data_IF_524140235827
#
_entry.id   IF_524140235827
#
_cell.length_a   1.000
_cell.length_b   1.000
_cell.length_c   1.000
_cell.angle_alpha   90.00
_cell.angle_beta   90.00
_cell.angle_gamma   90.00
#
_symmetry.space_group_name_H-M   'P 1'
#
loop_
_entity.id
_entity.type
_entity.pdbx_description
1 polymer ?
#
# COMPACT_ATOMS: atom_id res chain seq x y z
N UNK A 1 15.53 -32.19 54.58
CA UNK A 1 15.56 -32.68 53.27
C UNK A 1 17.04 -33.60 52.98
N UNK A 2 17.35 -34.13 52.27
CA UNK A 2 19.01 -34.13 51.89
C UNK A 2 19.16 -33.27 50.87
N UNK A 3 20.48 -32.57 50.66
CA UNK A 3 21.00 -31.53 49.39
C UNK A 3 20.30 -32.43 48.32
N UNK A 4 20.62 -33.52 48.19
CA UNK A 4 19.93 -34.32 46.73
C UNK A 4 19.15 -34.03 46.06
N UNK A 5 17.68 -34.33 47.31
CA UNK A 5 16.42 -34.13 47.36
C UNK A 5 16.23 -32.71 46.95
N UNK A 6 16.39 -31.75 47.27
CA UNK A 6 16.66 -30.05 46.92
C UNK A 6 17.16 -30.01 44.88
N UNK A 7 17.82 -30.89 45.14
CA UNK A 7 18.70 -30.94 43.29
C UNK A 7 17.74 -31.91 42.48
N UNK A 8 17.00 -32.94 43.03
CA UNK A 8 16.00 -33.48 41.60
C UNK A 8 15.03 -32.07 42.09
N UNK A 9 14.16 -31.81 42.65
CA UNK A 9 12.92 -30.47 43.05
C UNK A 9 13.32 -29.34 41.38
N UNK A 10 14.68 -29.03 42.22
CA UNK A 10 14.87 -27.97 40.74
C UNK A 10 14.97 -28.16 39.36
N UNK A 11 15.70 -29.44 39.15
CA UNK A 11 15.82 -30.02 38.22
C UNK A 11 14.30 -30.27 37.33
N UNK A 12 13.43 -30.77 37.97
CA UNK A 12 12.04 -31.04 37.73
C UNK A 12 11.20 -30.01 37.14
N UNK A 13 11.76 -28.98 37.91
CA UNK A 13 10.93 -27.36 37.66
C UNK A 13 11.97 -26.78 36.65
N UNK A 14 13.18 -26.61 36.26
CA UNK A 14 13.58 -25.62 35.42
C UNK A 14 13.46 -26.82 34.63
N UNK A 15 13.55 -27.66 34.14
CA UNK A 15 13.77 -28.38 32.53
C UNK A 15 12.36 -28.07 32.03
N UNK A 16 11.51 -28.23 32.09
CA UNK A 16 10.20 -27.45 31.46
C UNK A 16 10.43 -26.01 31.20
N UNK A 17 10.50 -25.28 31.65
CA UNK A 17 10.99 -23.99 31.22
C UNK A 17 12.20 -24.05 30.21
N UNK A 18 13.11 -24.61 30.24
CA UNK A 18 14.16 -24.67 28.85
C UNK A 18 13.66 -25.47 28.17
N UNK A 19 12.67 -26.24 28.05
CA UNK A 19 11.82 -26.55 26.82
C UNK A 19 11.01 -25.86 26.31
N UNK A 20 10.01 -25.09 26.99
CA UNK A 20 9.42 -23.73 26.60
C UNK A 20 9.96 -22.91 25.92
N UNK A 21 11.24 -22.51 26.96
CA UNK A 21 11.51 -21.01 26.27
C UNK A 21 12.45 -21.70 24.48
N UNK A 22 12.80 -22.99 24.67
CA UNK A 22 13.22 -23.65 23.50
C UNK A 22 12.41 -23.81 22.08
N UNK A 23 11.67 -24.11 22.42
CA UNK A 23 10.23 -23.87 21.49
C UNK A 23 9.88 -22.69 21.30
N UNK A 24 9.79 -21.65 21.88
CA UNK A 24 9.36 -20.35 22.04
C UNK A 24 10.28 -19.62 20.77
N UNK A 25 11.64 -19.49 20.95
CA UNK A 25 12.66 -19.03 20.28
C UNK A 25 13.09 -19.67 18.80
N UNK A 26 12.71 -20.77 18.65
CA UNK A 26 12.31 -21.32 17.54
C UNK A 26 11.51 -21.12 16.67
N UNK A 27 9.90 -20.54 17.22
CA UNK A 27 8.91 -20.15 16.88
C UNK A 27 9.45 -18.49 16.28
N UNK A 28 9.78 -18.12 17.32
CA UNK A 28 10.71 -16.64 16.96
C UNK A 28 11.17 -16.15 15.77
N UNK A 29 12.13 -17.01 15.53
CA UNK A 29 13.44 -17.27 14.95
C UNK A 29 12.68 -17.34 13.39
N UNK A 30 11.67 -18.73 12.92
CA UNK A 30 10.91 -19.22 11.87
C UNK A 30 10.45 -17.83 11.73
N UNK A 31 9.39 -17.01 12.17
CA UNK A 31 8.81 -16.18 12.55
C UNK A 31 9.40 -14.81 11.57
N UNK A 32 10.13 -14.78 12.25
CA UNK A 32 11.43 -13.66 11.78
C UNK A 32 12.36 -13.77 10.58
N UNK A 33 12.31 -15.28 10.04
CA UNK A 33 12.99 -15.40 8.65
C UNK A 33 12.01 -15.56 7.29
N UNK A 34 10.97 -15.88 8.40
CA UNK A 34 10.03 -16.10 6.84
C UNK A 34 9.33 -13.98 6.62
N UNK A 35 9.03 -13.67 7.89
CA UNK A 35 9.01 -12.47 7.38
C UNK A 35 10.49 -11.30 6.83
N UNK A 36 11.28 -11.90 7.14
CA UNK A 36 12.49 -11.25 5.96
C UNK A 36 12.11 -11.56 4.34
N UNK A 37 11.80 -12.99 4.33
CA UNK A 37 11.49 -13.25 3.12
C UNK A 37 10.70 -12.63 2.35
N UNK A 38 9.22 -12.86 2.86
CA UNK A 38 8.10 -12.18 2.88
C UNK A 38 8.18 -10.83 2.44
N UNK A 39 9.06 -9.82 3.29
CA UNK A 39 9.35 -9.04 2.83
C UNK A 39 9.98 -8.24 1.97
N UNK A 40 11.34 -9.07 1.33
CA UNK A 40 12.20 -9.43 0.06
C UNK A 40 11.40 -9.57 -0.83
N UNK A 41 10.37 -10.70 -1.26
CA UNK A 41 9.22 -10.62 -1.94
C UNK A 41 7.93 -9.92 -2.57
N UNK A 42 8.05 -9.01 -2.05
CA UNK A 42 7.03 -7.94 -2.07
C UNK A 42 8.08 -6.27 -2.42
N UNK A 43 9.05 -6.33 -1.95
CA UNK A 43 9.63 -5.17 -2.54
C UNK A 43 10.48 -5.47 -3.59
N UNK A 44 11.15 -6.98 -4.15
CA UNK A 44 11.31 -7.17 -5.25
C UNK A 44 10.15 -7.37 -6.58
N UNK A 45 8.94 -7.57 -6.10
CA UNK A 45 7.69 -7.71 -6.55
C UNK A 45 7.45 -6.24 -6.96
N UNK A 46 7.22 -4.87 -6.31
CA UNK A 46 6.96 -3.63 -6.55
C UNK A 46 8.22 -3.61 -7.52
N UNK A 47 9.62 -3.30 -7.48
CA UNK A 47 10.61 -2.82 -8.42
C UNK A 47 10.09 -3.44 -9.41
N UNK A 48 9.99 -4.74 -9.61
CA UNK A 48 9.79 -5.42 -11.19
C UNK A 48 8.55 -4.77 -11.82
N UNK A 49 7.79 -4.32 -10.82
CA UNK A 49 6.07 -3.90 -11.49
C UNK A 49 6.86 -2.28 -12.05
N UNK A 50 7.86 -1.71 -11.54
CA UNK A 50 8.35 -0.16 -11.78
C UNK A 50 8.99 -0.01 -12.65
N UNK A 51 10.00 -0.75 -13.11
CA UNK A 51 10.95 -0.64 -13.43
C UNK A 51 11.02 -0.55 -14.89
N UNK A 52 9.62 -0.59 -16.07
CA UNK A 52 9.70 -0.42 -17.10
C UNK A 52 8.71 1.11 -16.82
N UNK A 53 8.24 1.48 -15.99
CA UNK A 53 7.70 2.90 -16.06
C UNK A 53 8.96 3.70 -15.86
N UNK A 54 9.88 3.45 -15.09
CA UNK A 54 11.27 4.12 -15.67
C UNK A 54 11.74 4.62 -17.12
N UNK A 55 11.77 3.14 -17.68
CA UNK A 55 12.30 3.50 -19.09
C UNK A 55 11.39 4.05 -20.00
N UNK A 56 10.25 4.27 -20.21
CA UNK A 56 9.44 4.64 -20.88
C UNK A 56 9.68 6.47 -20.55
N UNK A 57 10.52 7.10 -20.86
CA UNK A 57 10.77 8.65 -20.71
C UNK A 57 10.99 9.07 -21.94
N UNK A 58 9.90 9.14 -22.67
CA UNK A 58 10.05 10.32 -23.97
C UNK A 58 9.06 11.36 -23.40
N UNK A 59 9.26 11.67 -22.05
CA UNK A 59 9.05 12.75 -21.89
C UNK A 59 7.52 13.85 -21.90
N UNK A 60 6.56 13.00 -22.08
CA UNK A 60 5.83 13.24 -22.11
C UNK A 60 4.46 12.20 -21.77
N UNK A 61 3.85 12.00 -20.29
CA UNK A 61 2.62 11.29 -19.84
C UNK A 61 3.25 10.08 -19.82
N UNK A 62 3.89 9.72 -18.73
CA UNK A 62 4.47 8.26 -18.43
C UNK A 62 2.85 8.07 -17.27
N UNK A 63 2.09 7.81 -18.00
CA UNK A 63 0.44 7.19 -17.78
C UNK A 63 0.58 5.51 -17.62
N UNK A 64 0.57 5.19 -16.51
CA UNK A 64 0.73 3.97 -16.27
C UNK A 64 0.01 2.85 -16.77
N UNK A 65 0.36 1.87 -17.38
CA UNK A 65 -0.63 0.64 -17.77
C UNK A 65 -0.91 -0.17 -16.76
N UNK A 66 -1.84 0.23 -16.04
CA UNK A 66 -2.18 -0.14 -14.47
C UNK A 66 -2.46 -1.61 -14.59
N UNK A 67 -2.82 -2.07 -15.38
CA UNK A 67 -2.79 -4.03 -15.67
C UNK A 67 -1.34 -4.08 -15.75
N UNK A 68 -0.91 -4.00 -16.45
CA UNK A 68 0.43 -4.62 -16.56
C UNK A 68 1.46 -4.33 -15.75
N UNK A 69 1.42 -3.03 -14.92
CA UNK A 69 2.03 -2.87 -13.53
C UNK A 69 1.72 -3.85 -12.30
N UNK A 70 0.48 -4.13 -12.41
CA UNK A 70 -0.25 -4.92 -11.10
C UNK A 70 0.28 -6.46 -11.76
N UNK A 71 0.01 -6.83 -13.31
CA UNK A 71 0.25 -8.44 -13.73
C UNK A 71 1.79 -8.30 -13.27
N UNK A 72 2.55 -7.78 -13.22
CA UNK A 72 3.92 -7.98 -12.58
C UNK A 72 4.54 -7.98 -11.58
N UNK A 73 4.28 -6.76 -10.96
CA UNK A 73 3.58 -7.17 -9.30
C UNK A 73 3.38 -8.82 -9.28
N UNK A 74 2.15 -9.37 -9.16
CA UNK A 74 1.62 -10.42 -8.78
C UNK A 74 2.62 -11.42 -9.42
N UNK A 75 2.67 -11.61 -10.88
CA UNK A 75 3.73 -12.68 -11.38
C UNK A 75 5.45 -12.64 -10.56
N UNK A 76 5.62 -11.66 -9.94
CA UNK A 76 7.12 -11.64 -9.51
C UNK A 76 6.60 -12.18 -7.96
N UNK A 77 5.79 -11.68 -7.38
CA UNK A 77 5.27 -12.32 -6.28
C UNK A 77 5.01 -13.52 -5.57
N UNK A 78 4.23 -14.19 -7.07
CA UNK A 78 4.15 -15.45 -7.33
C UNK A 78 5.57 -16.80 -7.25
N UNK A 79 6.23 -15.72 -8.21
CA UNK A 79 7.88 -15.97 -8.28
C UNK A 79 8.42 -16.61 -7.02
N UNK A 80 8.53 -15.44 -6.23
CA UNK A 80 9.06 -15.28 -4.72
C UNK A 80 8.86 -16.59 -3.84
N UNK A 81 7.41 -16.56 -3.78
CA UNK A 81 6.47 -17.41 -3.32
C UNK A 81 6.56 -18.85 -3.31
N UNK A 82 7.26 -18.74 -4.72
CA UNK A 82 6.95 -20.73 -5.46
C UNK A 82 5.54 -21.05 -5.81
N UNK A 83 4.73 -20.01 -5.95
CA UNK A 83 3.41 -20.25 -6.38
C UNK A 83 2.91 -20.39 -7.62
N UNK A 84 3.60 -19.91 -8.60
CA UNK A 84 3.54 -20.04 -9.68
C UNK A 84 2.64 -20.95 -10.69
N UNK A 85 2.97 -22.17 -10.60
CA UNK A 85 2.20 -23.61 -10.96
C UNK A 85 0.51 -23.59 -10.19
N UNK A 86 0.23 -22.70 -8.93
CA UNK A 86 -0.94 -23.46 -8.37
C UNK A 86 -1.98 -22.10 -8.09
N UNK A 87 -3.09 -22.10 -9.22
CA UNK A 87 -4.23 -21.38 -8.88
C UNK A 87 -4.95 -21.00 -8.14
N UNK A 88 -4.74 -22.26 -7.12
CA UNK A 88 -5.46 -22.01 -6.14
C UNK A 88 -4.91 -21.00 -4.69
N UNK A 89 -3.23 -21.65 -4.86
CA UNK A 89 -2.95 -20.66 -3.99
C UNK A 89 -2.78 -19.10 -4.16
N UNK A 90 -2.32 -18.82 -6.08
CA UNK A 90 -2.18 -17.84 -6.41
C UNK A 90 -3.67 -16.52 -6.19
N UNK A 91 -4.79 -17.26 -6.15
CA UNK A 91 -5.89 -17.09 -5.86
C UNK A 91 -5.92 -16.60 -4.24
N UNK A 92 -5.90 -17.53 -3.37
CA UNK A 92 -5.40 -17.43 -1.78
C UNK A 92 -4.65 -15.90 -1.40
N UNK A 93 -3.65 -16.02 -2.19
CA UNK A 93 -2.67 -14.64 -2.04
C UNK A 93 -3.38 -13.59 -2.08
N UNK A 94 -4.50 -13.53 -3.48
CA UNK A 94 -4.59 -12.22 -3.88
C UNK A 94 -5.67 -11.61 -2.87
N UNK A 95 -5.95 -12.42 -2.19
CA UNK A 95 -7.31 -12.17 -1.28
C UNK A 95 -6.35 -11.29 0.39
N UNK A 96 -5.08 -11.55 0.48
CA UNK A 96 -4.47 -10.92 1.53
C UNK A 96 -3.66 -9.57 0.99
N UNK A 97 -4.31 -9.24 -0.24
CA UNK A 97 -3.92 -8.09 -0.99
C UNK A 97 -5.03 -7.40 -1.21
N UNK A 98 -5.78 -6.20 -0.45
CA UNK A 98 -7.07 -6.38 -0.39
C UNK A 98 -7.04 -4.91 -1.26
N UNK A 99 -5.99 -4.05 -1.20
CA UNK A 99 -5.74 -2.46 -1.85
C UNK A 99 -3.98 -2.72 -2.33
N UNK A 100 -4.21 -2.38 -3.99
CA UNK A 100 -3.09 -1.42 -4.41
C UNK A 100 -3.12 -0.23 -5.30
N UNK A 101 -2.40 0.70 -4.74
CA UNK A 101 -2.59 2.26 -4.99
C UNK A 101 -1.26 2.35 -5.72
N UNK A 102 -1.82 3.37 -7.21
CA UNK A 102 -0.49 3.72 -7.86
C UNK A 102 -0.69 4.77 -8.25
N UNK A 103 -0.11 5.42 -7.85
CA UNK A 103 0.07 7.44 -7.72
C UNK A 103 0.82 7.61 -8.62
N UNK A 104 0.39 8.43 -9.73
CA UNK A 104 0.81 9.59 -10.46
C UNK A 104 0.76 10.73 -9.85
N UNK A 105 1.44 11.56 -11.02
CA UNK A 105 1.56 12.89 -10.69
C UNK A 105 0.75 13.72 -10.53
N UNK A 106 -0.67 13.97 -10.74
CA UNK A 106 -1.45 14.24 -10.86
C UNK A 106 -2.86 13.83 -9.75
N UNK A 107 -2.68 12.56 -9.28
CA UNK A 107 -3.60 11.86 -8.58
C UNK A 107 -3.56 10.25 -8.53
N UNK A 108 -4.51 9.36 -8.07
CA UNK A 108 -3.99 7.82 -8.12
C UNK A 108 -5.03 6.91 -8.21
N UNK A 109 -5.04 6.14 -9.09
CA UNK A 109 -5.22 5.08 -8.84
C UNK A 109 -5.51 3.39 -8.10
N UNK A 110 -6.82 3.29 -7.79
CA UNK A 110 -6.80 1.67 -6.58
C UNK A 110 -7.35 0.50 -7.33
N UNK A 111 -6.66 -0.16 -7.51
CA UNK A 111 -7.43 -1.71 -7.45
C UNK A 111 -7.88 -2.17 -6.37
N UNK A 112 -9.01 -2.61 -6.44
CA UNK A 112 -9.46 -3.13 -5.28
C UNK A 112 -10.44 -4.38 -5.87
N UNK A 113 -11.27 -4.94 -5.24
CA UNK A 113 -11.83 -6.24 -5.36
C UNK A 113 -13.47 -6.19 -5.24
N UNK A 114 -14.05 -5.85 -5.80
CA UNK A 114 -15.62 -5.87 -6.55
C UNK A 114 -16.34 -7.11 -6.26
N UNK A 115 -17.59 -7.05 -6.04
CA UNK A 115 -18.67 -8.12 -6.21
C UNK A 115 -19.38 -7.47 -7.47
N UNK A 116 -19.09 -8.96 -8.50
CA UNK A 116 -20.04 -9.16 -9.70
C UNK A 116 -21.06 -9.83 -9.67
N UNK A 117 -21.74 -9.80 -10.57
CA UNK A 117 -22.67 -10.99 -10.78
C UNK A 117 -22.84 -10.91 -12.53
N UNK A 118 -22.02 -12.83 -12.67
CA UNK A 118 -21.95 -13.21 -13.88
C UNK A 118 -23.15 -13.74 -14.38
N UNK A 119 -22.75 -13.47 -15.82
CA UNK A 119 -24.24 -13.62 -16.90
C UNK A 119 -25.03 -14.79 -16.79
N UNK A 120 -24.71 -16.05 -15.05
CA UNK A 120 -25.78 -16.69 -15.06
C UNK A 120 -25.79 -16.89 -13.82
N UNK A 121 -25.84 -15.42 -13.00
CA UNK A 121 -26.26 -15.46 -11.55
C UNK A 121 -25.36 -15.10 -10.52
N UNK A 122 -24.67 -15.81 -11.10
CA UNK A 122 -23.63 -16.46 -9.83
C UNK A 122 -22.37 -14.96 -9.43
N UNK A 123 -22.32 -14.66 -8.30
CA UNK A 123 -21.40 -13.70 -7.34
C UNK A 123 -20.29 -13.66 -7.41
N UNK A 124 -19.45 -13.14 -8.32
CA UNK A 124 -17.71 -13.35 -8.35
C UNK A 124 -17.38 -12.63 -8.38
N UNK A 125 -16.06 -12.31 -7.85
CA UNK A 125 -15.19 -11.24 -6.92
C UNK A 125 -14.26 -11.03 -8.70
N UNK A 126 -14.43 -10.04 -8.68
CA UNK A 126 -13.01 -9.21 -9.82
C UNK A 126 -12.45 -8.57 -8.98
N UNK A 127 -11.20 -8.19 -9.16
CA UNK A 127 -10.31 -7.07 -8.91
C UNK A 127 -10.57 -5.89 -10.33
N UNK A 128 -10.99 -4.86 -9.96
CA UNK A 128 -11.13 -3.94 -10.91
C UNK A 128 -10.34 -2.35 -10.09
N UNK A 129 -10.10 -1.58 -11.30
CA UNK A 129 -9.57 -0.14 -11.18
C UNK A 129 -10.63 0.71 -10.99
N UNK A 130 -10.14 1.56 -10.05
CA UNK A 130 -10.93 3.06 -9.65
C UNK A 130 -10.91 3.65 -10.74
N UNK A 131 -12.03 4.76 -11.00
CA UNK A 131 -11.78 6.11 -11.86
C UNK A 131 -9.93 6.75 -11.24
N UNK A 132 -9.89 7.52 -11.98
CA UNK A 132 -8.22 8.82 -11.59
C UNK A 132 -8.92 9.03 -10.15
N UNK A 133 -8.50 9.25 -8.97
CA UNK A 133 -9.30 9.72 -7.61
C UNK A 133 -7.82 11.30 -7.89
N UNK A 134 -8.65 12.58 -8.45
CA UNK A 134 -7.32 13.52 -8.24
C UNK A 134 -6.99 13.91 -6.54
N UNK A 135 -6.06 14.79 -6.91
CA UNK A 135 -5.54 15.54 -5.10
C UNK A 135 -6.37 16.62 -4.88
N UNK A 136 -7.45 16.74 -4.71
CA UNK A 136 -8.50 18.11 -4.71
C UNK A 136 -8.35 18.70 -3.37
N UNK A 137 -8.65 19.77 -3.09
CA UNK A 137 -9.10 20.64 -1.68
C UNK A 137 -10.28 21.42 -2.35
N UNK A 138 -11.38 21.71 -1.92
CA UNK A 138 -12.32 22.39 -2.01
C UNK A 138 -12.14 24.13 -1.21
N UNK A 139 -12.12 25.07 -1.69
CA UNK A 139 -11.80 26.48 -1.17
C UNK A 139 -12.51 27.42 -1.70
N UNK A 140 -13.25 27.81 -1.01
CA UNK A 140 -15.13 28.52 -1.01
C UNK A 140 -15.43 28.03 -2.73
N UNK A 141 -15.74 29.01 -3.84
CA UNK A 141 -15.81 28.69 -4.73
C UNK A 141 -14.76 27.87 -5.71
N UNK A 142 -13.82 27.78 -5.41
CA UNK A 142 -12.51 27.01 -6.15
C UNK A 142 -12.68 25.83 -5.49
N UNK A 143 -11.93 24.62 -6.12
CA UNK A 143 -11.49 23.49 -6.38
C UNK A 143 -10.30 23.63 -6.69
N UNK A 144 -8.84 23.29 -5.99
CA UNK A 144 -7.61 23.06 -6.17
C UNK A 144 -6.99 21.88 -6.41
N UNK A 145 -6.99 21.24 -7.56
CA UNK A 145 -6.24 20.50 -8.13
C UNK A 145 -4.23 20.67 -7.38
N UNK A 146 -4.39 19.09 -6.72
CA UNK A 146 -2.57 19.75 -6.45
C UNK A 146 -2.05 18.39 -7.16
N UNK A 147 -0.78 18.55 -7.12
CA UNK A 147 0.05 17.60 -7.84
C UNK A 147 1.49 16.91 -7.10
N UNK A 148 1.90 15.95 -6.78
CA UNK A 148 3.40 15.86 -6.47
C UNK A 148 4.10 16.76 -6.85
N UNK A 149 4.38 17.44 -7.98
CA UNK A 149 5.38 18.66 -8.03
C UNK A 149 4.59 19.85 -7.14
N UNK A 150 5.15 21.12 -7.36
CA UNK A 150 5.08 22.56 -7.39
C UNK A 150 3.73 23.26 -8.57
N UNK A 151 3.08 22.34 -9.54
CA UNK A 151 2.31 22.39 -10.26
C UNK A 151 0.67 22.41 -10.04
N UNK A 152 -0.10 23.27 -10.23
CA UNK A 152 -1.61 23.09 -9.70
C UNK A 152 -2.53 23.66 -10.85
N UNK A 153 -3.56 22.75 -10.67
CA UNK A 153 -4.67 23.19 -11.29
C UNK A 153 -5.86 23.98 -10.40
N UNK A 154 -6.62 24.75 -10.71
CA UNK A 154 -7.72 25.97 -10.50
C UNK A 154 -8.75 25.86 -10.93
N UNK A 155 -9.79 25.44 -10.35
CA UNK A 155 -11.19 25.27 -11.32
C UNK A 155 -12.10 26.59 -10.23
N UNK A 156 -12.53 27.38 -11.08
CA UNK A 156 -13.83 27.96 -10.56
C UNK A 156 -14.80 27.28 -10.86
N UNK A 157 -16.06 27.28 -9.78
CA UNK A 157 -17.07 26.84 -9.91
C UNK A 157 -18.10 27.38 -10.19
N UNK A 158 -17.76 28.65 -10.03
CA UNK A 158 -18.99 29.79 -11.17
C UNK A 158 -18.91 29.53 -12.55
N UNK A 159 -17.35 30.18 -12.76
CA UNK A 159 -17.38 30.18 -14.38
C UNK A 159 -16.80 28.80 -14.84
N UNK A 160 -16.77 28.02 -14.44
CA UNK A 160 -16.49 27.00 -15.06
C UNK A 160 -14.84 27.19 -15.32
N UNK A 161 -14.25 28.46 -15.16
CA UNK A 161 -12.70 28.23 -15.65
C UNK A 161 -11.38 27.56 -15.17
N UNK A 162 -10.61 27.02 -16.02
CA UNK A 162 -9.67 26.23 -15.25
C UNK A 162 -7.99 27.45 -15.49
N UNK A 163 -7.53 27.40 -14.32
CA UNK A 163 -6.58 28.11 -14.48
C UNK A 163 -5.43 26.84 -13.99
N UNK A 164 -4.05 27.18 -14.73
CA UNK A 164 -3.20 26.18 -14.62
C UNK A 164 -1.49 26.79 -14.37
N UNK A 165 -0.48 26.71 -13.63
CA UNK A 165 0.53 27.09 -13.52
C UNK A 165 1.47 26.60 -12.56
N UNK A 166 2.55 27.03 -12.28
CA UNK A 166 3.01 26.83 -10.80
C UNK A 166 2.55 27.99 -10.05
N UNK A 167 2.92 27.09 -8.42
CA UNK A 167 2.76 27.64 -7.19
C UNK A 167 2.52 28.94 -7.52
N UNK A 168 4.01 29.63 -7.37
CA UNK A 168 4.53 30.62 -7.59
C UNK A 168 3.88 31.57 -8.64
N UNK A 169 3.98 31.33 -9.31
CA UNK A 169 2.72 32.20 -10.37
C UNK A 169 1.58 32.35 -10.40
N UNK A 170 0.90 31.52 -9.99
CA UNK A 170 -0.45 31.80 -9.34
C UNK A 170 -1.02 32.31 -8.41
N UNK A 171 -0.01 32.47 -7.28
CA UNK A 171 -0.20 33.33 -6.14
C UNK A 171 -0.17 34.76 -6.11
N UNK A 172 0.59 35.06 -7.48
CA UNK A 172 1.27 36.54 -7.93
C UNK A 172 -0.47 36.86 -8.60
N UNK A 173 -1.28 36.37 -9.10
CA UNK A 173 -2.26 36.50 -10.12
C UNK A 173 -3.25 36.71 -8.94
N UNK A 174 -3.20 35.20 -8.14
CA UNK A 174 -4.82 34.95 -7.02
C UNK A 174 -3.94 34.65 -5.25
N UNK A 175 -3.77 36.25 -4.88
CA UNK A 175 -2.63 36.24 -3.36
C UNK A 175 -4.07 35.55 -2.71
N UNK A 176 -5.10 36.07 -2.84
CA UNK A 176 -6.02 35.83 -1.82
C UNK A 176 -6.28 34.30 -1.37
N UNK A 177 -6.35 33.89 -2.73
CA UNK A 177 -6.74 32.37 -2.61
C UNK A 177 -5.51 31.64 -2.38
N UNK A 178 -4.58 31.56 -2.94
CA UNK A 178 -3.04 31.40 -2.67
C UNK A 178 -2.26 31.86 -1.70
N UNK A 179 -2.89 32.05 -0.34
CA UNK A 179 -1.91 33.27 0.97
C UNK A 179 -1.17 32.49 1.27
N UNK A 180 -0.56 31.32 1.21
CA UNK A 180 0.34 30.55 2.26
C UNK A 180 2.03 31.04 1.56
N UNK A 181 2.78 30.70 2.55
CA UNK A 181 3.97 30.55 2.21
C UNK A 181 4.41 29.31 1.57
N UNK A 182 5.85 29.13 1.10
CA UNK A 182 6.48 28.15 0.05
C UNK A 182 6.32 26.89 1.58
N UNK A 183 6.77 26.76 2.39
CA UNK A 183 6.91 25.85 3.40
C UNK A 183 5.46 25.42 4.07
N UNK A 184 4.56 26.28 4.17
CA UNK A 184 2.79 26.04 3.93
C UNK A 184 2.50 25.28 2.92
N UNK A 185 2.90 26.15 1.43
CA UNK A 185 2.37 25.61 0.84
C UNK A 185 2.59 24.03 0.87
N UNK A 186 4.01 23.45 0.85
CA UNK A 186 4.42 22.46 1.16
C UNK A 186 3.42 21.06 1.83
N UNK A 187 3.40 21.56 3.34
CA UNK A 187 2.59 20.93 3.84
C UNK A 187 1.12 20.68 3.82
N UNK A 188 0.95 21.94 3.18
CA UNK A 188 -1.01 22.04 2.84
C UNK A 188 -0.98 20.55 1.60
N UNK A 189 -0.01 20.67 0.76
CA UNK A 189 0.19 19.97 -0.68
C UNK A 189 0.37 18.23 -0.11
N UNK A 190 1.16 18.45 0.90
CA UNK A 190 1.50 16.77 0.97
C UNK A 190 0.19 16.17 2.22
N UNK A 191 -0.23 17.29 2.73
CA UNK A 191 -1.47 16.79 3.94
C UNK A 191 -2.46 16.24 3.22
N UNK A 192 -3.09 16.98 1.86
CA UNK A 192 -4.49 17.21 1.00
C UNK A 192 -3.95 15.42 0.33
N UNK A 193 -2.70 15.39 -0.33
CA UNK A 193 -2.46 13.77 -0.89
C UNK A 193 -2.52 12.61 0.02
N UNK A 194 -1.54 13.14 1.37
CA UNK A 194 -2.17 12.12 2.17
C UNK A 194 -3.68 11.58 2.71
N UNK A 195 -4.10 12.44 3.03
CA UNK A 195 -5.42 12.57 3.34
C UNK A 195 -6.35 11.59 2.23
N UNK A 196 -6.14 11.71 0.77
CA UNK A 196 -7.00 11.36 -0.62
C UNK A 196 -6.40 9.75 -0.30
N UNK A 197 -5.36 9.86 -0.25
CA UNK A 197 -4.88 8.21 0.23
C UNK A 197 -5.48 7.50 1.13
N UNK A 198 -5.58 8.36 2.49
CA UNK A 198 -5.86 7.19 3.63
C UNK A 198 -7.19 7.10 3.52
N UNK A 199 -8.13 8.13 2.84
CA UNK A 199 -9.08 8.27 2.87
C UNK A 199 -9.73 7.37 1.98
N UNK A 200 -9.45 7.01 0.81
CA UNK A 200 -9.42 6.19 -0.27
C UNK A 200 -8.77 4.54 0.08
N UNK A 201 -7.73 4.02 1.05
CA UNK A 201 -6.88 3.13 1.28
C UNK A 201 -8.28 2.67 2.30
N UNK A 202 -8.62 3.10 3.30
CA UNK A 202 -9.48 2.88 4.45
C UNK A 202 -11.02 2.52 3.65
N UNK A 203 -10.95 3.16 2.48
CA UNK A 203 -12.69 3.00 1.82
C UNK A 203 -12.58 1.71 1.15
N UNK A 204 -11.52 1.26 0.37
CA UNK A 204 -11.76 0.22 -0.27
C UNK A 204 -10.83 -0.87 0.58
N UNK A 205 -10.20 -0.77 2.03
CA UNK A 205 -10.29 -2.14 2.60
C UNK A 205 -11.00 -2.67 3.34
N UNK A 206 -12.34 -1.31 3.54
CA UNK A 206 -13.52 -1.34 4.49
C UNK A 206 -14.85 -2.22 3.64
N UNK A 207 -14.67 -2.34 2.33
CA UNK A 207 -15.16 -3.25 1.30
C UNK A 207 -14.40 -4.29 0.98
N UNK A 208 -13.15 -4.79 0.86
CA UNK A 208 -12.49 -5.53 0.67
C UNK A 208 -12.95 -6.82 2.19
N UNK A 209 -13.29 -6.02 3.46
CA UNK A 209 -13.61 -6.39 4.47
C UNK A 209 -15.04 -7.10 5.00
N UNK A 210 -15.63 -6.37 3.76
CA UNK A 210 -17.00 -7.41 3.59
C UNK A 210 -17.07 -8.59 3.07
N UNK A 211 -15.82 -8.57 1.71
CA UNK A 211 -15.63 -9.67 1.16
C UNK A 211 -14.98 -11.01 1.66
N UNK A 212 -14.01 -10.42 2.21
CA UNK A 212 -12.85 -11.45 3.37
C UNK A 212 -13.82 -12.15 4.10
N UNK A 213 -15.14 -11.77 4.65
CA UNK A 213 -16.10 -12.17 5.91
C UNK A 213 -16.73 -13.43 5.07
N UNK A 214 -16.99 -13.14 3.94
CA UNK A 214 -17.74 -14.34 2.86
C UNK A 214 -16.60 -15.50 2.45
N UNK A 215 -15.79 -15.46 2.39
CA UNK A 215 -14.69 -16.44 2.39
C UNK A 215 -14.32 -16.69 3.68
N UNK A 216 -14.43 -16.54 4.44
CA UNK A 216 -14.33 -17.49 5.76
C UNK A 216 -13.03 -16.89 6.40
N UNK A 217 -12.53 -15.77 6.14
CA UNK A 217 -11.47 -14.64 6.51
C UNK A 217 -11.94 -14.21 7.36
N UNK A 218 -11.53 -14.79 8.97
CA UNK A 218 -11.73 -13.85 10.15
C UNK A 218 -11.01 -12.81 10.90
N UNK A 219 -9.84 -12.46 9.10
CA UNK A 219 -8.75 -11.42 9.77
C UNK A 219 -9.23 -10.07 9.16
N UNK A 220 -9.60 -8.84 9.99
CA UNK A 220 -9.93 -8.05 9.87
C UNK A 220 -8.67 -6.93 9.27
N UNK A 221 -8.88 -6.53 8.13
CA UNK A 221 -7.68 -5.51 7.52
C UNK A 221 -7.69 -4.18 7.69
N UNK A 222 -6.88 -3.61 8.08
CA UNK A 222 -6.63 -2.39 8.62
C UNK A 222 -6.12 -0.96 7.97
N UNK A 223 -5.89 0.18 7.31
CA UNK A 223 -4.61 0.31 7.60
C UNK A 223 -4.01 0.71 8.48
N UNK A 224 -2.32 0.37 8.99
CA UNK A 224 -1.92 0.18 10.04
C UNK A 224 -1.64 2.17 9.90
N UNK A 225 -1.15 2.63 11.33
CA UNK A 225 -0.85 3.85 12.00
C UNK A 225 0.96 3.80 10.72
N UNK A 226 0.73 5.16 10.58
CA UNK A 226 2.03 5.38 9.99
C UNK A 226 2.68 6.50 10.11
N UNK A 227 3.95 6.99 10.53
CA UNK A 227 4.46 8.38 10.92
C UNK A 227 4.54 9.23 9.55
N UNK A 228 4.65 10.68 10.11
CA UNK A 228 4.28 11.68 9.04
C UNK A 228 5.14 11.38 8.19
N UNK A 229 6.53 11.29 8.51
CA UNK A 229 7.74 11.29 8.05
C UNK A 229 7.70 10.60 6.63
N UNK A 230 7.40 8.90 7.62
CA UNK A 230 7.07 7.64 6.10
C UNK A 230 5.72 8.32 4.88
N UNK A 231 5.17 8.77 5.20
CA UNK A 231 4.24 9.63 4.69
C UNK A 231 5.01 10.46 3.26
N UNK A 232 5.62 11.06 4.03
CA UNK A 232 6.46 12.31 3.11
C UNK A 232 6.98 11.53 1.92
N UNK A 233 7.52 10.66 2.64
CA UNK A 233 8.83 9.37 2.10
C UNK A 233 7.76 9.21 0.29
N UNK A 234 6.47 8.46 0.76
CA UNK A 234 5.39 8.22 -0.27
C UNK A 234 4.93 9.31 -1.17
N UNK A 235 5.06 10.30 -0.24
CA UNK A 235 3.88 11.34 -1.41
C UNK A 235 4.78 12.22 -2.56
N UNK A 236 6.09 12.12 -2.25
CA UNK A 236 7.18 12.66 -2.90
C UNK A 236 7.74 12.10 -4.65
N UNK A 237 6.94 10.80 -4.79
CA UNK A 237 7.26 10.17 -6.30
C UNK A 237 5.55 9.84 -6.85
N UNK A 238 6.20 8.97 -8.06
CA UNK A 238 4.97 8.45 -9.29
C UNK A 238 5.53 6.91 -8.11
N UNK A 239 4.47 5.88 -8.15
CA UNK A 239 4.53 4.76 -7.61
C UNK A 239 3.63 3.74 -6.99
N UNK A 240 4.32 3.05 -6.76
CA UNK A 240 2.95 2.06 -5.82
C UNK A 240 3.24 2.14 -4.68
N UNK A 241 1.81 1.97 -4.19
CA UNK A 241 1.91 1.62 -2.72
C UNK A 241 0.99 -0.13 -2.94
N UNK A 242 1.40 -0.92 -2.04
CA UNK A 242 0.77 -2.72 -1.46
C UNK A 242 0.44 -2.55 -0.50
N UNK A 243 -0.83 -2.95 0.07
CA UNK A 243 -1.06 -3.28 1.39
C UNK A 243 -1.08 -5.05 1.64
N UNK A 244 -0.57 -5.44 2.06
CA UNK A 244 -0.51 -7.13 2.12
C UNK A 244 -0.92 -7.15 3.73
N UNK A 245 -2.11 -8.36 4.10
CA UNK A 245 -1.98 -8.40 5.49
C UNK A 245 -2.73 -9.39 5.53
N UNK A 246 -2.49 -10.12 6.96
CA UNK A 246 -3.31 -11.23 7.07
C UNK A 246 -2.83 -12.85 6.34
N UNK A 247 -1.82 -12.28 6.30
CA UNK A 247 -1.06 -13.77 5.37
C UNK A 247 -0.04 -14.47 6.77
N UNK A 248 -0.72 -15.80 6.58
CA UNK A 248 -0.04 -17.12 7.22
C UNK A 248 1.14 -17.18 7.24
N UNK A 249 2.26 -17.41 8.17
CA UNK A 249 3.51 -17.95 8.18
C UNK A 249 4.12 -19.03 8.11
N UNK A 250 3.35 -19.73 8.15
CA UNK A 250 3.18 -20.96 8.14
C UNK A 250 2.23 -21.65 8.05
N UNK A 251 2.54 -23.41 8.26
CA UNK A 251 0.85 -24.38 8.83
C UNK A 251 0.62 -24.36 10.52
N UNK A 252 -0.67 -23.32 11.04
CA UNK A 252 -0.60 -23.20 12.12
C UNK A 252 -0.63 -22.22 12.26
N UNK A 253 -1.59 -21.69 13.80
CA UNK A 253 -1.58 -20.18 14.28
C UNK A 253 0.02 -19.67 14.84
N UNK A 254 0.62 -19.62 14.19
CA UNK A 254 1.99 -19.16 14.86
C UNK A 254 2.52 -17.63 14.79
N UNK A 255 1.02 -16.79 14.02
CA UNK A 255 0.91 -15.67 13.32
C UNK A 255 0.82 -15.08 12.24
N UNK A 256 0.53 -14.07 11.83
CA UNK A 256 0.52 -13.23 10.65
C UNK A 256 1.19 -11.91 10.20
N UNK A 257 1.40 -12.14 9.09
CA UNK A 257 2.07 -11.44 7.99
C UNK A 257 1.14 -9.70 7.99
N UNK A 258 2.47 -8.76 8.12
CA UNK A 258 1.14 -7.50 7.50
C UNK A 258 2.23 -6.39 7.29
N UNK A 259 2.30 -5.87 6.24
CA UNK A 259 2.99 -4.83 5.60
C UNK A 259 2.62 -4.42 5.01
N UNK A 260 2.44 -2.36 4.94
CA UNK A 260 2.10 -1.59 3.55
C UNK A 260 3.76 -1.51 3.33
N UNK A 261 3.83 -1.62 1.96
CA UNK A 261 5.14 -1.56 1.00
C UNK A 261 5.07 0.00 -0.07
N UNK A 262 5.90 0.67 -0.23
CA UNK A 262 6.01 1.50 -0.95
C UNK A 262 7.24 1.60 -1.87
N UNK A 263 6.94 1.75 -3.08
CA UNK A 263 8.17 1.81 -4.25
C UNK A 263 7.80 2.76 -4.57
N UNK A 264 8.78 3.62 -4.95
CA UNK A 264 9.02 4.77 -6.27
C UNK A 264 9.56 4.98 -7.45
N UNK A 265 9.04 4.97 -8.33
CA UNK A 265 9.17 4.92 -10.01
C UNK A 265 10.51 6.10 -10.05
N UNK A 266 11.64 6.05 -9.23
CA UNK A 266 12.81 7.09 -9.21
C UNK A 266 13.89 6.58 -10.50
N UNK A 267 13.54 7.55 -11.61
CA UNK A 267 14.92 7.56 -12.65
C UNK A 267 16.20 7.15 -11.96
N UNK A 268 17.06 6.40 -11.79
CA UNK A 268 18.05 6.23 -11.12
C UNK A 268 19.02 7.21 -12.64
N UNK A 269 19.24 8.45 -12.17
CA UNK A 269 20.26 9.01 -13.25
C UNK A 269 21.76 8.08 -12.29
N UNK A 270 22.10 7.85 -13.44
CA UNK A 270 23.64 7.16 -13.84
C UNK A 270 24.66 8.24 -13.24
N UNK A 271 25.69 8.46 -12.30
CA UNK A 271 26.40 9.00 -11.87
C UNK A 271 27.54 9.45 -13.15
#
# INVERSE_FOLDING_TARGET
MKLSNMGIIFVVIILPFFVLDDIRTRDLTAISTKQTEYNLAIDNAIEAALFECIESDDGKNAAFNKREVVERFFSCLYCNFGIMENAAAKRYCNLYVPVICLVEENGCYFRYYKLKQNENGDKVYEAEFSDKILFESTIEHFIVYFTLTDYLYVKDCTTKEYIEGKYLDLQKEMPTLLKWNQDEFEELRKGVIIQTLVENITFFINQHNKIAKQFHIHYEFHLPVIEKEDWYRTVNSIGMLVLFQGYPYGAGDIGKYNRMAFGGARLKKEP
#
